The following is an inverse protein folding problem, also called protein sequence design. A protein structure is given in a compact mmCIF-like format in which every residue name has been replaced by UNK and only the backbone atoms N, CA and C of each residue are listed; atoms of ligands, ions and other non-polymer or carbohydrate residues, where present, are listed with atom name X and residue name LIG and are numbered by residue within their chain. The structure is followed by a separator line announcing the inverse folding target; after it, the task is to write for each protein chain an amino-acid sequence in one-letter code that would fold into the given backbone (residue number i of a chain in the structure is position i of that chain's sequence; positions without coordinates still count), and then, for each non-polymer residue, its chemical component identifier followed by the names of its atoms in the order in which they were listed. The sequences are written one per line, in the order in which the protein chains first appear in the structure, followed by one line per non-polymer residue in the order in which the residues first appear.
data_IF_583347544506
#
_entry.id   IF_583347544506
#
_cell.length_a   1.000
_cell.length_b   1.000
_cell.length_c   1.000
_cell.angle_alpha   90.00
_cell.angle_beta   90.00
_cell.angle_gamma   90.00
#
_symmetry.space_group_name_H-M   'P 1'
#
loop_
_entity.id
_entity.type
_entity.pdbx_description
1 polymer ?
#
# COMPACT_ATOMS: atom_id res chain seq x y z
N UNK A 1 -32.66 -6.47 -17.96
CA UNK A 1 -31.69 -6.90 -17.69
C UNK A 1 -30.89 -6.04 -16.64
N UNK A 2 -30.62 -6.78 -15.61
CA UNK A 2 -29.85 -5.87 -14.74
C UNK A 2 -27.89 -6.42 -14.65
N UNK A 3 -27.33 -5.87 -15.91
CA UNK A 3 -25.80 -5.96 -15.63
C UNK A 3 -25.02 -6.14 -14.16
N UNK A 4 -24.99 -7.49 -13.72
CA UNK A 4 -23.91 -7.30 -12.25
C UNK A 4 -22.54 -7.05 -12.85
N UNK A 5 -22.46 -5.74 -12.70
CA UNK A 5 -20.73 -5.53 -12.85
C UNK A 5 -19.92 -5.79 -11.86
N UNK A 6 -19.72 -6.96 -11.71
CA UNK A 6 -18.58 -7.77 -10.68
C UNK A 6 -16.96 -7.12 -10.82
N UNK A 7 -16.50 -6.77 -10.03
CA UNK A 7 -15.00 -6.44 -10.21
C UNK A 7 -14.15 -7.28 -11.18
N UNK A 8 -13.53 -6.38 -12.00
CA UNK A 8 -12.60 -7.75 -12.36
C UNK A 8 -11.31 -8.12 -11.83
N UNK A 9 -10.17 -9.17 -11.69
CA UNK A 9 -8.97 -8.90 -10.91
C UNK A 9 -8.60 -8.32 -11.82
N UNK A 10 -7.39 -7.68 -11.37
CA UNK A 10 -6.58 -6.18 -12.10
C UNK A 10 -5.14 -6.56 -11.15
N UNK A 11 -4.44 -6.42 -11.42
CA UNK A 11 -2.87 -5.89 -10.84
C UNK A 11 -1.76 -4.37 -11.57
N UNK A 12 -1.77 -3.82 -11.17
CA UNK A 12 -1.28 -2.50 -11.46
C UNK A 12 0.19 -2.26 -10.64
N UNK A 13 0.76 -1.29 -10.42
CA UNK A 13 2.03 -0.67 -9.91
C UNK A 13 3.04 0.07 -10.59
N UNK A 14 3.83 1.06 -9.77
CA UNK A 14 4.86 1.77 -10.25
C UNK A 14 6.16 1.73 -9.65
N UNK A 15 6.84 2.41 -10.22
CA UNK A 15 8.44 2.31 -9.07
C UNK A 15 9.30 3.53 -10.32
N UNK A 16 9.40 4.83 -9.03
CA UNK A 16 9.75 5.80 -9.69
C UNK A 16 11.13 5.84 -8.77
N UNK A 17 12.32 6.18 -9.34
CA UNK A 17 14.02 6.47 -8.84
C UNK A 17 14.46 7.75 -9.61
N UNK A 18 14.67 8.65 -8.54
CA UNK A 18 15.48 9.89 -8.77
C UNK A 18 16.73 9.73 -8.10
N UNK A 19 17.51 11.11 -8.14
CA UNK A 19 19.03 10.87 -7.90
C UNK A 19 18.95 10.48 -6.29
N UNK A 20 17.37 11.02 -5.65
CA UNK A 20 17.87 11.03 -3.98
C UNK A 20 16.90 10.63 -3.21
N UNK A 21 15.60 9.72 -4.07
CA UNK A 21 14.10 9.45 -3.82
C UNK A 21 13.83 8.36 -4.58
N UNK A 22 13.21 7.55 -3.73
CA UNK A 22 12.67 6.37 -3.96
C UNK A 22 11.12 6.09 -4.04
N UNK A 23 9.99 5.96 -4.96
CA UNK A 23 8.58 5.79 -4.39
C UNK A 23 8.01 4.44 -5.23
N UNK A 24 7.40 3.01 -4.45
CA UNK A 24 7.10 2.81 -5.32
C UNK A 24 5.63 2.00 -4.24
N UNK A 25 4.66 1.51 -5.65
CA UNK A 25 3.20 0.28 -5.61
C UNK A 25 3.18 -0.04 -6.47
N UNK A 26 2.45 -1.37 -5.79
CA UNK A 26 2.22 -2.35 -6.16
C UNK A 26 0.61 -2.66 -5.70
N UNK A 27 -0.62 -3.11 -6.45
CA UNK A 27 -1.42 -3.80 -5.88
C UNK A 27 -2.55 -4.36 -6.52
N UNK A 28 -2.86 -5.79 -6.17
CA UNK A 28 -3.65 -6.23 -6.85
C UNK A 28 -4.80 -6.65 -6.64
N UNK A 29 -6.03 -6.90 -7.27
CA UNK A 29 -7.55 -6.92 -6.68
C UNK A 29 -7.76 -8.38 -7.41
N UNK A 30 -8.30 -9.43 -6.37
CA UNK A 30 -8.87 -11.01 -6.86
C UNK A 30 -10.30 -10.43 -7.63
N UNK A 31 -11.40 -9.51 -8.18
CA UNK A 31 -12.43 -9.27 -8.36
C UNK A 31 -13.34 -9.83 -7.35
N UNK A 32 -13.16 -9.96 -6.29
CA UNK A 32 -14.20 -10.48 -5.35
C UNK A 32 -14.24 -9.25 -4.33
N UNK A 33 -13.72 -8.47 -4.34
CA UNK A 33 -13.68 -6.92 -3.12
C UNK A 33 -12.49 -7.34 -2.47
N UNK A 34 -11.37 -8.17 -2.27
CA UNK A 34 -10.09 -8.19 -1.57
C UNK A 34 -9.36 -7.60 -2.45
N UNK A 35 -8.26 -6.90 -1.67
CA UNK A 35 -7.45 -5.93 -2.33
C UNK A 35 -6.01 -5.99 -1.42
N UNK A 36 -4.86 -6.56 -2.05
CA UNK A 36 -3.41 -6.58 -1.57
C UNK A 36 -2.57 -5.82 -2.14
N UNK A 37 -1.96 -4.97 -1.28
CA UNK A 37 -0.82 -4.27 -2.22
C UNK A 37 0.46 -3.72 -1.01
N UNK A 38 0.93 -3.01 -1.53
CA UNK A 38 2.24 -2.12 -0.90
C UNK A 38 2.68 -0.80 -1.65
N UNK A 39 2.84 -0.14 -0.59
CA UNK A 39 3.45 1.58 -1.45
C UNK A 39 4.39 1.58 -0.46
N UNK A 40 5.58 2.20 -0.82
CA UNK A 40 6.74 2.33 -0.05
C UNK A 40 7.20 4.03 -0.76
N UNK A 41 8.45 4.37 0.04
CA UNK A 41 9.20 5.62 -0.13
C UNK A 41 10.49 5.99 0.66
N UNK A 42 11.49 6.54 0.11
CA UNK A 42 12.76 6.48 0.51
C UNK A 42 13.51 7.88 0.17
N UNK A 43 13.42 9.41 0.83
CA UNK A 43 13.71 10.02 0.76
C UNK A 43 15.27 10.64 1.18
N UNK A 44 15.63 11.35 0.22
CA UNK A 44 16.87 12.02 0.41
C UNK A 44 18.19 12.04 1.42
N UNK A 45 16.85 11.99 2.71
CA UNK A 45 17.53 12.01 4.25
C UNK A 45 17.35 10.49 4.33
N UNK A 46 17.35 9.27 3.71
CA UNK A 46 17.41 8.20 4.23
C UNK A 46 16.18 7.78 5.34
N UNK A 47 14.77 8.95 5.14
CA UNK A 47 13.86 7.85 5.90
C UNK A 47 12.83 7.66 4.73
N UNK A 48 12.10 6.74 5.17
CA UNK A 48 11.92 5.36 4.73
C UNK A 48 10.47 5.23 5.43
N UNK A 49 9.65 5.05 4.32
CA UNK A 49 8.20 3.83 4.75
C UNK A 49 7.74 3.23 3.99
N UNK A 50 7.68 1.90 4.52
CA UNK A 50 7.12 0.82 3.77
C UNK A 50 5.58 0.38 4.15
N UNK A 51 4.26 0.23 3.71
CA UNK A 51 3.52 -0.45 4.23
C UNK A 51 2.58 -1.06 3.24
N UNK A 52 2.65 -2.69 3.89
CA UNK A 52 2.26 -3.34 3.98
C UNK A 52 0.26 -3.77 4.24
N UNK A 53 -0.54 -4.24 2.98
CA UNK A 53 -2.25 -3.62 3.53
C UNK A 53 -2.80 -4.67 2.55
N UNK A 54 -3.96 -4.88 3.44
CA UNK A 54 -4.85 -5.91 2.94
C UNK A 54 -6.28 -5.54 3.38
N UNK A 55 -6.97 -5.29 2.36
CA UNK A 55 -8.60 -4.84 2.30
C UNK A 55 -9.37 -5.92 2.26
N UNK A 56 -10.16 -5.99 2.67
CA UNK A 56 -10.95 -7.29 2.56
C UNK A 56 -12.61 -7.06 3.52
N UNK A 57 -13.43 -8.21 3.87
CA UNK A 57 -14.32 -8.49 4.27
C UNK A 57 -14.30 -8.01 5.93
N UNK A 58 -12.44 -7.99 6.69
CA UNK A 58 -12.85 -7.88 8.20
C UNK A 58 -12.06 -6.66 7.82
N UNK A 59 -12.33 -5.34 6.87
CA UNK A 59 -12.10 -4.17 6.66
C UNK A 59 -10.63 -3.77 6.42
N UNK A 60 -10.16 -2.78 6.67
CA UNK A 60 -8.60 -2.35 6.17
C UNK A 60 -7.53 -2.74 6.99
N UNK A 61 -6.34 -3.33 6.96
CA UNK A 61 -5.17 -3.53 7.85
C UNK A 61 -3.88 -3.42 7.29
N UNK A 62 -3.09 -2.65 7.73
CA UNK A 62 -1.61 -2.16 7.40
C UNK A 62 -0.78 -2.43 8.39
N UNK A 63 0.22 -3.16 7.70
CA UNK A 63 1.31 -2.99 8.40
C UNK A 63 2.74 -1.90 8.17
N UNK A 64 2.84 -0.88 8.66
CA UNK A 64 3.89 0.05 8.37
C UNK A 64 5.12 0.02 8.97
N UNK A 65 6.21 -0.36 8.29
CA UNK A 65 7.74 -0.30 8.56
C UNK A 65 8.08 1.04 8.25
N UNK A 66 8.64 1.76 9.41
CA UNK A 66 8.97 3.28 9.43
C UNK A 66 10.20 3.58 10.04
N UNK A 67 11.27 4.73 9.60
CA UNK A 67 12.12 4.97 10.59
C UNK A 67 11.76 6.91 10.56
N UNK A 68 10.56 7.37 10.42
CA UNK A 68 10.27 8.68 10.28
C UNK A 68 9.73 8.78 12.23
N UNK A 69 10.41 9.96 12.21
CA UNK A 69 10.15 10.36 13.67
C UNK A 69 9.17 10.79 14.55
N UNK A 70 8.94 10.21 15.23
CA UNK A 70 7.24 10.56 15.94
C UNK A 70 6.43 9.47 15.63
N UNK A 71 6.36 8.42 14.55
CA UNK A 71 6.06 7.13 14.02
C UNK A 71 6.12 6.06 14.89
N UNK A 72 7.36 5.84 15.60
CA UNK A 72 7.57 4.88 17.04
C UNK A 72 6.13 4.76 17.75
N UNK A 73 5.61 3.68 17.83
CA UNK A 73 4.54 2.66 18.63
C UNK A 73 3.94 2.90 19.86
N UNK A 74 4.26 4.19 20.19
CA UNK A 74 4.03 4.46 21.80
C UNK A 74 2.75 4.77 22.05
N UNK A 75 1.74 4.54 21.05
CA UNK A 75 0.36 4.92 21.64
C UNK A 75 -0.40 4.13 20.33
N UNK A 76 -0.85 2.66 20.32
CA UNK A 76 -2.09 2.50 19.22
C UNK A 76 -3.24 2.83 19.62
N UNK A 77 -4.09 3.44 18.69
CA UNK A 77 -5.39 4.06 19.14
C UNK A 77 -6.65 3.01 19.20
#
# INVERSE_FOLDING_TARGET
IHYHHHPQPYAFGYSVKDHHSEQHRHETGNGHGAVVGSYGFTDARGIARQVNYVADHAGFRAQVNTNEPGTANQNPA
#
